data_IF_194796512284
#
_entry.id   IF_194796512284
#
_cell.length_a   1.000
_cell.length_b   1.000
_cell.length_c   1.000
_cell.angle_alpha   90.00
_cell.angle_beta   90.00
_cell.angle_gamma   90.00
#
_symmetry.space_group_name_H-M   'P 1'
#
loop_
_entity.id
_entity.type
_entity.pdbx_description
1 polymer ?
#
# COMPACT_ATOMS: atom_id res chain seq x y z
N UNK A 1 -9.70 5.56 8.46
CA UNK A 1 -9.40 5.90 7.32
C UNK A 1 -9.74 5.80 5.73
N UNK A 2 -9.60 6.24 4.53
CA UNK A 2 -10.35 6.10 3.70
C UNK A 2 -8.86 5.96 2.99
N UNK A 3 -7.94 5.50 1.72
CA UNK A 3 -6.93 5.68 1.48
C UNK A 3 -6.96 6.42 0.10
N UNK A 4 -5.86 7.30 -0.12
CA UNK A 4 -5.86 8.04 -1.89
C UNK A 4 -5.33 7.13 -2.93
N UNK A 5 -4.83 5.72 -2.70
CA UNK A 5 -4.53 4.67 -3.62
C UNK A 5 -5.75 4.43 -4.08
N UNK A 6 -5.97 4.42 -5.70
CA UNK A 6 -6.91 3.49 -6.42
C UNK A 6 -6.88 2.38 -7.00
N UNK A 7 -5.13 2.10 -7.59
CA UNK A 7 -4.78 0.89 -7.76
C UNK A 7 -3.54 0.86 -7.86
N UNK A 8 -2.86 -0.55 -8.06
CA UNK A 8 -1.85 -1.14 -8.25
C UNK A 8 -1.46 -1.47 -9.60
N UNK A 9 -0.56 -0.83 -10.31
CA UNK A 9 -0.55 -0.76 -11.52
C UNK A 9 0.79 -1.61 -11.95
N UNK A 10 1.72 -2.03 -11.69
CA UNK A 10 2.77 -2.89 -11.61
C UNK A 10 3.76 -3.18 -10.21
N UNK A 11 4.07 -4.20 -10.03
CA UNK A 11 5.19 -4.73 -8.60
C UNK A 11 6.18 -5.27 -9.36
N UNK A 12 7.51 -4.80 -9.01
CA UNK A 12 9.03 -4.96 -9.78
C UNK A 12 10.14 -4.63 -8.50
N UNK A 13 9.86 -6.28 -8.12
CA UNK A 13 11.15 -6.47 -6.95
C UNK A 13 9.95 -6.30 -5.81
N UNK A 14 11.20 -4.98 -5.09
CA UNK A 14 10.54 -4.32 -3.83
C UNK A 14 10.14 -2.99 -4.62
N UNK A 15 9.91 -3.22 -5.47
CA UNK A 15 9.26 -1.26 -5.81
C UNK A 15 7.43 -1.82 -6.21
N UNK A 16 6.77 -0.69 -5.79
CA UNK A 16 5.12 -0.65 -6.10
C UNK A 16 4.59 0.41 -7.08
N UNK A 17 4.03 0.63 -7.93
CA UNK A 17 3.91 1.17 -8.90
C UNK A 17 2.17 1.33 -8.29
N UNK A 18 1.71 2.43 -7.90
CA UNK A 18 0.57 2.73 -7.84
C UNK A 18 -0.22 3.88 -8.39
N UNK A 19 -1.26 3.39 -8.15
CA UNK A 19 -2.36 5.23 -9.22
C UNK A 19 -3.11 5.90 -7.77
N UNK A 20 -2.85 7.04 -7.70
CA UNK A 20 -3.36 7.61 -6.71
C UNK A 20 -5.02 8.41 -7.27
N UNK A 21 -5.96 9.17 -6.38
CA UNK A 21 -6.96 9.36 -6.40
C UNK A 21 -7.04 10.53 -7.72
N UNK A 22 -5.97 11.60 -7.25
CA UNK A 22 -5.45 12.50 -8.69
C UNK A 22 -5.26 12.08 -9.99
N UNK A 23 -5.38 10.70 -10.53
CA UNK A 23 -4.79 10.36 -11.23
C UNK A 23 -3.36 10.22 -11.42
N UNK A 24 -2.50 10.47 -10.80
CA UNK A 24 -0.95 10.33 -10.79
C UNK A 24 -0.42 8.78 -10.45
N UNK A 25 0.78 8.67 -10.89
CA UNK A 25 1.31 7.79 -10.87
C UNK A 25 2.44 7.45 -10.22
N UNK A 26 2.92 6.97 -9.08
CA UNK A 26 3.70 7.39 -8.54
C UNK A 26 4.35 6.01 -7.70
N UNK A 27 5.83 5.59 -7.24
CA UNK A 27 6.23 4.46 -7.26
C UNK A 27 6.89 4.31 -5.62
N UNK A 28 6.69 3.14 -4.41
CA UNK A 28 7.47 3.12 -3.32
C UNK A 28 8.26 1.86 -3.01
N UNK A 29 9.36 1.97 -3.29
CA UNK A 29 10.76 1.20 -2.77
C UNK A 29 9.91 0.41 -1.10
N UNK A 30 9.87 -0.57 -1.08
CA UNK A 30 9.71 -1.42 0.21
C UNK A 30 11.10 -1.70 0.36
N UNK A 31 11.54 -2.54 2.00
CA UNK A 31 12.89 -2.71 2.54
C UNK A 31 13.05 -3.71 1.25
N UNK A 32 12.11 -4.54 1.07
CA UNK A 32 12.61 -5.98 0.74
C UNK A 32 11.35 -6.92 -0.30
N UNK A 33 11.54 -7.68 -1.29
CA UNK A 33 10.59 -8.10 -2.26
C UNK A 33 9.42 -8.88 -1.42
N UNK A 34 9.51 -9.13 -0.20
CA UNK A 34 8.52 -9.83 0.61
C UNK A 34 8.01 -8.72 1.49
N UNK A 35 8.30 -7.69 1.98
CA UNK A 35 7.64 -6.30 2.06
C UNK A 35 6.74 -6.49 1.24
N UNK A 36 7.12 -5.94 -0.07
CA UNK A 36 6.23 -5.59 -1.27
C UNK A 36 4.90 -6.47 -1.88
N UNK A 37 5.05 -7.91 -1.37
CA UNK A 37 4.07 -8.88 -1.75
C UNK A 37 3.14 -8.75 -0.39
N UNK A 38 3.64 -8.82 1.00
CA UNK A 38 2.77 -8.33 1.90
C UNK A 38 1.77 -6.96 1.74
N UNK A 39 2.54 -5.95 1.02
CA UNK A 39 1.71 -4.90 1.11
C UNK A 39 1.13 -4.55 -0.12
N UNK A 40 0.73 -5.52 -1.20
CA UNK A 40 0.07 -5.69 -2.09
C UNK A 40 -0.97 -6.17 -1.77
N UNK A 41 -0.81 -7.86 -0.68
CA UNK A 41 -2.23 -8.62 -0.19
C UNK A 41 -2.99 -7.45 0.70
N UNK A 42 -2.53 -6.73 0.95
CA UNK A 42 -2.81 -6.07 2.24
C UNK A 42 -3.64 -5.02 1.52
N UNK A 43 -2.92 -3.70 0.74
CA UNK A 43 -3.74 -3.14 0.31
C UNK A 43 -4.74 -3.84 -1.08
N UNK A 44 -5.10 -4.38 -1.59
CA UNK A 44 -5.66 -4.43 -2.76
C UNK A 44 -7.11 -4.58 -1.86
N UNK A 45 -7.08 -5.80 -0.52
CA UNK A 45 -8.34 -5.80 -0.24
C UNK A 45 -8.96 -4.58 0.64
N UNK A 46 -7.92 -3.76 0.86
CA UNK A 46 -9.02 -1.87 1.25
C UNK A 46 -9.15 -1.20 -0.26
N UNK A 47 -8.19 -1.26 -1.15
CA UNK A 47 -8.54 -1.07 -2.76
C UNK A 47 -10.27 -1.38 -3.28
N UNK A 48 -10.44 -2.68 -2.74
CA UNK A 48 -11.68 -3.59 -2.80
C UNK A 48 -12.67 -3.31 -2.38
N UNK A 49 -12.44 -2.62 -0.95
CA UNK A 49 -13.72 -2.14 0.17
C UNK A 49 -13.80 -3.21 0.93
N UNK A 50 -13.11 -4.50 0.89
CA UNK A 50 -13.29 -5.24 1.49
C UNK A 50 -13.10 -5.15 3.60
N UNK A 51 -12.05 -4.70 3.08
CA UNK A 51 -11.10 -3.85 4.54
C UNK A 51 -11.37 -2.35 4.47
N UNK A 52 -11.05 -1.83 5.92
CA UNK A 52 -10.50 -0.43 5.90
C UNK A 52 -9.09 -0.27 6.83
N UNK A 53 -8.75 0.94 6.39
CA UNK A 53 -7.01 1.19 7.54
C UNK A 53 -7.70 2.02 8.63
N UNK A 54 -7.81 1.07 9.89
CA UNK A 54 -8.19 1.83 11.00
C UNK A 54 -6.91 2.71 11.94
N UNK A 55 -5.77 2.34 11.09
CA UNK A 55 -4.65 2.68 11.95
C UNK A 55 -3.46 2.69 11.23
N UNK A 56 -2.11 3.97 11.39
CA UNK A 56 -1.15 4.13 10.84
C UNK A 56 -0.34 5.13 12.34
N UNK A 57 1.08 3.95 11.90
CA UNK A 57 1.40 4.19 13.09
C UNK A 57 3.69 4.14 12.39
N UNK A 58 4.26 5.43 12.71
CA UNK A 58 5.73 5.24 12.51
C UNK A 58 6.90 5.05 14.22
N UNK A 59 7.34 3.94 13.58
CA UNK A 59 7.74 2.99 14.81
C UNK A 59 9.32 3.13 14.17
N UNK A 60 10.45 4.03 14.57
CA UNK A 60 11.79 4.61 14.62
C UNK A 60 11.27 4.75 12.62
N UNK A 61 11.63 3.39 11.52
CA UNK A 61 11.57 3.79 10.60
C UNK A 61 10.97 2.92 9.91
N UNK A 62 9.91 2.67 10.54
CA UNK A 62 9.18 1.68 10.06
C UNK A 62 7.37 2.14 9.87
N UNK A 63 6.79 2.25 9.14
CA UNK A 63 5.17 2.50 8.90
C UNK A 63 4.62 1.49 9.44
N UNK A 64 3.50 0.97 10.28
CA UNK A 64 3.04 -0.12 10.67
C UNK A 64 1.45 0.31 10.29
N UNK A 65 0.47 -0.28 9.76
CA UNK A 65 -0.48 0.04 9.02
C UNK A 65 -1.61 -1.40 9.43
N UNK A 66 -2.89 -0.99 10.06
CA UNK A 66 -3.77 -1.85 10.64
C UNK A 66 -5.18 -1.84 9.81
N UNK A 67 -5.70 -3.06 9.47
CA UNK A 67 -6.78 -2.96 8.72
C UNK A 67 -7.95 -4.14 9.53
N UNK A 68 -9.55 -3.61 9.30
CA UNK A 68 -9.79 -4.39 9.40
C UNK A 68 -11.46 -4.55 8.23
#
# INVERSE_FOLDING_TARGET
METCITEILNVIENEIILSLKDKSAHSVILKDSNQAVNFVDFIQSVVEKKHKITDTELIDNVVKITKE
#
